data_IF_461669336964
#
_entry.id   IF_461669336964
#
_cell.length_a   1.000
_cell.length_b   1.000
_cell.length_c   1.000
_cell.angle_alpha   90.00
_cell.angle_beta   90.00
_cell.angle_gamma   90.00
#
_symmetry.space_group_name_H-M   'P 1'
#
loop_
_entity.id
_entity.type
_entity.pdbx_description
1 polymer ?
#
# COMPACT_ATOMS: atom_id res chain seq x y z
N UNK A 1 0.70 -44.37 -66.25
CA UNK A 1 1.02 -44.10 -65.12
C UNK A 1 0.98 -42.36 -64.60
N UNK A 2 0.35 -42.22 -63.85
CA UNK A 2 0.03 -40.81 -63.46
C UNK A 2 0.36 -41.24 -61.91
N UNK A 3 1.34 -40.11 -61.32
CA UNK A 3 2.00 -40.23 -60.20
C UNK A 3 1.19 -38.80 -59.77
N UNK A 4 -0.08 -39.34 -58.34
CA UNK A 4 -0.70 -38.22 -58.03
C UNK A 4 0.18 -37.83 -56.68
N UNK A 5 0.27 -36.68 -56.28
CA UNK A 5 1.11 -35.79 -55.39
C UNK A 5 -0.03 -35.43 -54.60
N UNK A 6 0.20 -36.19 -53.06
CA UNK A 6 -0.72 -35.63 -52.38
C UNK A 6 -0.33 -34.46 -51.58
N UNK A 7 -0.64 -32.78 -51.45
CA UNK A 7 -0.26 -32.14 -50.34
C UNK A 7 -0.44 -32.53 -49.20
N UNK A 8 -0.09 -32.66 -47.83
CA UNK A 8 -0.68 -32.59 -46.68
C UNK A 8 -0.33 -31.51 -45.90
N UNK A 9 -1.45 -30.68 -45.88
CA UNK A 9 -1.24 -29.20 -45.11
C UNK A 9 -1.17 -29.49 -43.59
N UNK A 10 -0.39 -29.34 -42.96
CA UNK A 10 -0.62 -29.39 -41.51
C UNK A 10 -0.93 -27.86 -40.81
N UNK A 11 -2.06 -27.88 -41.04
CA UNK A 11 -2.13 -26.77 -39.83
C UNK A 11 -1.64 -26.90 -38.36
N UNK A 12 -0.72 -26.02 -37.87
CA UNK A 12 -0.04 -25.59 -36.65
C UNK A 12 -0.98 -25.06 -36.56
N UNK A 13 -1.51 -24.96 -35.17
CA UNK A 13 -2.37 -24.45 -34.55
C UNK A 13 -1.40 -24.12 -32.95
N UNK A 14 -1.36 -23.11 -33.33
CA UNK A 14 -0.77 -22.22 -32.17
C UNK A 14 -1.84 -22.23 -30.51
N UNK A 15 -1.43 -23.47 -29.96
CA UNK A 15 -1.86 -23.05 -28.57
C UNK A 15 -1.35 -22.02 -27.68
N UNK A 16 -2.08 -20.95 -27.88
CA UNK A 16 -1.60 -19.93 -27.00
C UNK A 16 -2.13 -20.20 -25.32
N UNK A 17 -1.04 -20.80 -24.57
CA UNK A 17 -1.11 -20.87 -23.46
C UNK A 17 -1.20 -19.48 -22.92
N UNK A 18 -2.23 -18.94 -22.14
CA UNK A 18 -3.18 -18.10 -21.91
C UNK A 18 -2.13 -18.66 -20.45
N UNK A 19 -0.92 -17.97 -19.87
CA UNK A 19 -0.09 -17.68 -18.89
C UNK A 19 -1.21 -17.22 -17.97
N UNK A 20 -1.78 -17.56 -16.82
CA UNK A 20 -2.58 -16.97 -16.22
C UNK A 20 -1.25 -16.24 -15.21
N UNK A 21 -1.23 -14.75 -15.04
CA UNK A 21 -0.10 -14.80 -14.43
C UNK A 21 -0.37 -14.82 -12.83
N UNK A 22 0.72 -15.06 -12.09
CA UNK A 22 1.04 -15.96 -10.81
C UNK A 22 0.10 -14.46 -9.78
N UNK A 23 -0.92 -15.13 -8.72
CA UNK A 23 -1.86 -14.40 -8.15
C UNK A 23 -0.74 -13.42 -6.63
N UNK A 24 -1.22 -12.45 -6.86
CA UNK A 24 -0.52 -11.67 -5.68
C UNK A 24 -1.77 -11.03 -4.51
N UNK A 25 -1.33 -10.10 -3.64
CA UNK A 25 -2.27 -9.25 -3.12
C UNK A 25 -2.10 -8.33 -2.21
N UNK A 26 -2.93 -7.26 -2.47
CA UNK A 26 -2.59 -6.11 -2.48
C UNK A 26 -4.02 -5.81 -0.89
N UNK A 27 -2.91 -4.47 0.27
CA UNK A 27 -3.88 -4.63 1.52
C UNK A 27 -3.84 -2.86 1.33
N UNK A 28 -5.17 -2.02 1.50
CA UNK A 28 -4.99 -0.98 1.61
C UNK A 28 -5.46 -0.42 2.81
N UNK A 29 -4.64 0.54 3.17
CA UNK A 29 -4.52 0.84 4.95
C UNK A 29 -4.14 2.74 5.30
N UNK A 30 -4.85 3.05 6.23
CA UNK A 30 -4.61 4.05 6.68
C UNK A 30 -3.51 3.77 8.32
N UNK A 31 -3.13 5.03 8.57
CA UNK A 31 -2.01 4.92 9.68
C UNK A 31 -2.54 6.10 10.81
N UNK A 32 -2.07 6.11 12.07
CA UNK A 32 -2.35 7.27 13.17
C UNK A 32 -3.57 7.82 13.09
N UNK A 33 -3.51 9.09 12.36
CA UNK A 33 -4.41 10.12 12.48
C UNK A 33 -5.28 10.24 10.79
N UNK A 34 -4.81 9.43 10.00
CA UNK A 34 -5.68 9.54 9.17
C UNK A 34 -5.76 10.44 8.15
N UNK A 35 -4.46 11.28 8.37
CA UNK A 35 -4.42 12.59 7.44
C UNK A 35 -3.37 12.50 6.24
N UNK A 36 -2.61 11.45 6.50
CA UNK A 36 -1.35 11.23 5.35
C UNK A 36 -1.86 10.52 4.23
N UNK A 37 -2.47 9.83 4.90
CA UNK A 37 -3.59 9.27 3.11
C UNK A 37 -3.67 7.91 3.56
N UNK A 38 -3.94 7.36 1.94
CA UNK A 38 -3.76 5.83 1.78
C UNK A 38 -2.47 5.32 1.47
N UNK A 39 -2.06 4.30 2.39
CA UNK A 39 -0.96 3.68 2.35
C UNK A 39 -1.30 1.67 1.82
N UNK A 40 -0.35 1.32 0.84
CA UNK A 40 -0.52 -0.06 0.00
C UNK A 40 0.37 -0.79 1.08
N UNK A 41 0.15 -2.28 1.25
CA UNK A 41 0.88 -3.59 1.30
C UNK A 41 0.96 -4.44 0.08
N UNK A 42 1.77 -5.22 0.45
CA UNK A 42 1.58 -6.50 -1.03
C UNK A 42 2.06 -8.27 -0.24
N UNK A 43 1.32 -8.30 -0.24
CA UNK A 43 2.15 -10.26 0.00
C UNK A 43 1.61 -11.27 -1.55
N UNK A 44 2.80 -12.25 -1.54
CA UNK A 44 2.40 -13.08 -2.54
C UNK A 44 1.95 -14.48 -1.74
N UNK A 45 2.08 -14.40 -0.39
CA UNK A 45 1.39 -16.02 0.68
C UNK A 45 0.20 -15.42 1.41
N UNK A 46 0.14 -13.81 1.58
CA UNK A 46 -1.95 -14.11 2.35
C UNK A 46 -1.03 -13.44 4.08
N UNK A 47 0.00 -14.10 4.23
CA UNK A 47 0.70 -14.19 6.08
C UNK A 47 1.54 -12.99 6.14
N UNK A 48 2.96 -12.55 5.20
CA UNK A 48 3.78 -11.77 5.21
C UNK A 48 3.39 -10.51 4.67
N UNK A 49 2.65 -9.21 4.91
CA UNK A 49 2.70 -7.85 4.66
C UNK A 49 3.75 -7.30 4.13
N UNK A 50 4.25 -6.29 3.07
CA UNK A 50 5.13 -5.41 3.39
C UNK A 50 4.79 -4.24 2.60
N UNK A 51 5.45 -3.25 3.19
CA UNK A 51 4.48 -2.00 2.68
C UNK A 51 5.18 -1.00 1.28
N UNK A 52 4.34 -1.00 0.66
CA UNK A 52 4.53 0.05 -0.66
C UNK A 52 4.98 1.60 -0.10
N UNK A 53 5.67 1.90 -1.30
CA UNK A 53 6.26 3.22 -0.90
C UNK A 53 6.94 3.37 0.42
N UNK A 54 7.85 2.47 0.72
CA UNK A 54 8.43 2.83 1.68
C UNK A 54 8.41 3.15 3.03
N UNK A 55 6.35 2.73 3.04
CA UNK A 55 5.47 3.25 3.85
C UNK A 55 4.72 4.60 4.17
N UNK A 56 5.18 5.44 2.73
CA UNK A 56 4.64 6.59 3.05
C UNK A 56 3.05 6.28 2.06
N UNK A 57 2.47 7.31 1.76
CA UNK A 57 1.12 7.75 1.49
C UNK A 57 0.94 7.80 -0.30
N UNK A 58 0.39 7.22 -0.71
CA UNK A 58 0.11 7.29 -2.06
C UNK A 58 -0.91 8.06 -2.83
N UNK A 59 -1.77 8.84 -1.73
CA UNK A 59 -3.13 9.62 -1.99
C UNK A 59 -3.26 10.37 -0.57
N UNK A 60 -3.01 11.41 -0.72
CA UNK A 60 -3.64 12.69 0.34
C UNK A 60 -5.07 12.98 0.72
N UNK A 61 -5.83 13.07 1.22
CA UNK A 61 -6.90 13.10 1.72
C UNK A 61 -7.43 15.08 1.56
N UNK A 62 -8.36 15.27 0.40
CA UNK A 62 -9.01 16.60 -0.19
C UNK A 62 -9.90 17.03 0.23
N UNK A 63 -11.02 15.50 0.23
CA UNK A 63 -12.51 15.86 0.50
C UNK A 63 -13.14 15.59 1.88
N UNK A 64 -14.18 16.30 2.05
CA UNK A 64 -14.59 16.07 3.41
C UNK A 64 -14.11 16.97 4.54
N UNK A 65 -15.29 17.12 5.69
CA UNK A 65 -14.92 18.14 6.68
C UNK A 65 -13.61 18.02 7.19
N UNK A 66 -13.45 17.09 7.51
CA UNK A 66 -12.31 16.72 8.28
C UNK A 66 -10.97 15.95 7.77
N UNK A 67 -11.06 16.06 6.48
CA UNK A 67 -9.98 15.42 5.47
C UNK A 67 -9.25 14.56 6.04
N UNK A 68 -9.94 13.49 6.00
CA UNK A 68 -9.13 11.81 6.69
C UNK A 68 -9.34 10.77 6.05
N UNK A 69 -8.58 10.77 5.53
CA UNK A 69 -9.19 9.11 4.61
C UNK A 69 -8.50 7.99 5.85
N UNK A 70 -9.67 7.56 6.35
CA UNK A 70 -10.16 6.45 6.96
C UNK A 70 -10.73 5.28 6.87
N UNK A 71 -9.99 3.91 6.75
CA UNK A 71 -10.91 2.82 6.16
C UNK A 71 -11.01 2.62 4.63
N UNK A 72 -9.73 2.55 3.68
CA UNK A 72 -9.56 2.83 2.26
C UNK A 72 -9.89 1.43 2.00
N UNK A 73 -11.14 1.19 1.21
CA UNK A 73 -11.75 0.21 0.37
C UNK A 73 -11.20 0.39 -0.91
N UNK A 74 -10.56 -0.78 -1.39
CA UNK A 74 -10.60 -0.51 -3.05
C UNK A 74 -10.85 -2.16 -3.77
N UNK A 75 -11.29 -1.63 -4.95
CA UNK A 75 -11.92 -2.97 -5.60
C UNK A 75 -11.22 -2.97 -7.28
N UNK A 76 -11.16 -3.75 -7.58
CA UNK A 76 -10.61 -3.59 -9.20
C UNK A 76 -11.65 -4.18 -9.91
N UNK A 77 -12.24 -3.14 -11.29
CA UNK A 77 -13.38 -2.93 -12.15
C UNK A 77 -12.84 -4.25 -13.46
N UNK A 78 -13.60 -4.89 -14.10
CA UNK A 78 -13.34 -5.49 -15.04
C UNK A 78 -12.54 -5.05 -16.29
N UNK A 79 -12.17 -3.74 -16.30
CA UNK A 79 -11.58 -2.54 -17.40
C UNK A 79 -10.20 -2.84 -16.64
N UNK A 80 -9.72 -2.71 -15.34
CA UNK A 80 -8.84 -2.97 -14.84
C UNK A 80 -8.49 -1.97 -13.69
N UNK A 81 -9.51 -0.92 -14.13
CA UNK A 81 -9.73 0.22 -12.97
C UNK A 81 -10.01 -0.10 -11.24
N UNK A 82 -8.74 0.91 -10.85
CA UNK A 82 -9.12 0.69 -9.45
C UNK A 82 -10.15 1.68 -8.33
N UNK A 83 -11.31 1.10 -8.21
CA UNK A 83 -11.91 2.28 -7.49
C UNK A 83 -11.79 2.42 -5.96
N UNK A 84 -11.64 3.76 -5.17
CA UNK A 84 -11.55 3.62 -3.90
C UNK A 84 -12.43 4.37 -2.93
N UNK A 85 -13.05 4.10 -1.94
CA UNK A 85 -14.12 4.51 -1.23
C UNK A 85 -13.41 4.79 0.21
N UNK A 86 -13.28 5.85 1.01
CA UNK A 86 -12.58 5.99 2.28
C UNK A 86 -13.74 6.63 3.14
N UNK A 87 -14.11 6.71 4.53
CA UNK A 87 -13.91 7.64 5.49
C UNK A 87 -13.83 9.18 5.61
N UNK A 88 -14.11 9.88 5.07
CA UNK A 88 -13.51 11.41 4.69
C UNK A 88 -13.90 12.30 6.30
N UNK A 89 -14.25 11.76 7.52
CA UNK A 89 -15.00 12.50 8.43
C UNK A 89 -15.39 11.73 9.29
N UNK A 90 -15.13 12.12 10.98
CA UNK A 90 -15.90 11.62 11.85
C UNK A 90 -17.22 11.52 11.70
N UNK A 91 -17.40 13.13 11.47
CA UNK A 91 -18.89 13.40 11.31
C UNK A 91 -19.75 14.20 10.12
N UNK A 92 -19.75 13.34 8.84
CA UNK A 92 -20.21 14.05 7.87
C UNK A 92 -20.95 12.86 7.29
N UNK A 93 -21.37 13.51 6.38
CA UNK A 93 -23.23 12.43 5.39
C UNK A 93 -22.45 12.42 4.41
N UNK A 94 -20.81 12.24 3.80
CA UNK A 94 -20.13 12.08 2.56
C UNK A 94 -19.09 11.41 2.84
N UNK A 95 -19.03 10.63 1.59
CA UNK A 95 -17.90 9.55 1.98
C UNK A 95 -16.90 10.11 1.00
N UNK A 96 -15.93 9.33 0.76
CA UNK A 96 -14.59 9.68 -0.50
C UNK A 96 -14.57 8.79 -1.93
N UNK A 97 -13.94 9.32 -2.79
CA UNK A 97 -14.11 8.71 -3.94
C UNK A 97 -13.68 9.06 -4.52
N UNK A 98 -12.23 8.30 -5.31
CA UNK A 98 -11.54 7.99 -6.63
C UNK A 98 -11.14 7.22 -7.07
N UNK A 99 -10.39 7.43 -8.37
CA UNK A 99 -10.39 5.64 -9.45
C UNK A 99 -8.58 5.87 -9.69
N UNK A 100 -8.42 4.95 -9.91
CA UNK A 100 -6.61 5.24 -10.64
C UNK A 100 -6.76 3.25 -11.62
N UNK A 101 -5.58 3.34 -12.33
CA UNK A 101 -5.50 2.58 -13.31
C UNK A 101 -4.50 1.84 -12.88
N UNK A 102 -3.34 2.55 -11.65
CA UNK A 102 -2.06 1.95 -11.44
C UNK A 102 -1.56 2.27 -9.95
N UNK A 103 -2.36 2.35 -9.46
CA UNK A 103 -2.37 2.51 -7.91
C UNK A 103 -1.51 3.90 -7.21
N UNK A 104 -1.02 4.55 -8.42
CA UNK A 104 0.06 5.22 -7.98
C UNK A 104 -1.24 7.11 -8.34
N UNK A 105 -0.90 6.80 -9.72
CA UNK A 105 -1.99 8.34 -9.96
C UNK A 105 -3.45 7.96 -10.29
N UNK A 106 -3.97 8.68 -9.04
CA UNK A 106 -5.11 9.26 -8.74
C UNK A 106 -6.12 10.13 -9.61
N UNK A 107 -7.37 9.55 -10.12
CA UNK A 107 -8.35 10.39 -10.27
C UNK A 107 -8.37 11.98 -9.50
N UNK A 108 -9.25 13.25 -9.63
CA UNK A 108 -9.42 14.36 -8.72
C UNK A 108 -10.43 13.35 -7.48
N UNK A 109 -10.08 13.76 -6.46
CA UNK A 109 -11.19 13.26 -5.65
C UNK A 109 -12.87 13.79 -4.83
N UNK A 110 -13.24 13.30 -5.11
CA UNK A 110 -14.82 13.21 -5.36
C UNK A 110 -15.47 13.31 -4.04
N UNK A 111 -16.30 13.75 -3.35
CA UNK A 111 -16.91 13.43 -2.29
C UNK A 111 -18.88 12.93 -2.67
N UNK A 112 -19.06 11.99 -2.42
CA UNK A 112 -20.42 11.14 -3.14
C UNK A 112 -21.10 11.71 -1.97
N UNK A 113 -22.77 12.38 -1.87
CA UNK A 113 -23.18 12.62 -0.70
C UNK A 113 -24.39 11.93 -0.15
N UNK A 114 -23.72 10.70 0.39
CA UNK A 114 -24.66 9.42 0.33
C UNK A 114 -25.78 9.48 1.34
N UNK A 115 -25.25 10.39 2.35
CA UNK A 115 -26.91 10.62 3.48
C UNK A 115 -27.05 11.98 3.67
N UNK A 116 -26.48 13.15 2.78
CA UNK A 116 -27.07 14.18 2.16
C UNK A 116 -29.34 14.70 2.38
N UNK A 117 -29.33 13.39 1.94
CA UNK A 117 -31.05 13.89 2.22
C UNK A 117 -31.86 13.35 3.91
N UNK A 118 -30.45 12.87 4.51
CA UNK A 118 -31.08 12.25 5.89
C UNK A 118 -30.12 13.83 6.93
N UNK A 119 -30.76 14.72 7.63
CA UNK A 119 -29.86 15.45 8.38
C UNK A 119 -29.61 14.95 9.60
N UNK A 120 -30.19 14.27 10.25
CA UNK A 120 -30.23 13.84 11.28
C UNK A 120 -28.65 12.56 11.09
N UNK A 121 -28.68 11.94 10.14
CA UNK A 121 -27.30 11.22 9.85
C UNK A 121 -26.18 11.88 10.73
N UNK A 122 -25.50 10.92 11.49
CA UNK A 122 -24.47 11.55 12.18
C UNK A 122 -22.83 11.13 11.29
N UNK A 123 -22.62 10.23 11.16
CA UNK A 123 -21.50 9.72 10.39
C UNK A 123 -21.65 8.82 9.50
N UNK A 124 -20.84 8.47 8.61
CA UNK A 124 -20.64 7.80 7.11
C UNK A 124 -18.98 6.77 7.47
N UNK A 125 -19.26 5.54 7.91
CA UNK A 125 -17.59 5.26 8.76
C UNK A 125 -18.11 3.50 7.74
N UNK A 126 -16.46 3.61 7.75
CA UNK A 126 -16.38 2.58 6.85
C UNK A 126 -16.88 1.90 5.95
N UNK A 127 -16.92 3.09 4.72
CA UNK A 127 -17.80 2.87 3.13
C UNK A 127 -16.64 1.27 2.73
N UNK A 128 -17.55 0.66 2.07
CA UNK A 128 -16.56 -0.73 1.66
C UNK A 128 -17.45 -0.73 0.00
N UNK A 129 -16.63 -1.35 -0.88
CA UNK A 129 -16.90 -1.24 -2.03
C UNK A 129 -16.83 -2.96 -2.72
N UNK A 130 -17.98 -3.11 -3.31
CA UNK A 130 -18.23 -5.11 -4.26
C UNK A 130 -19.03 -4.64 -5.18
N UNK A 131 -18.45 -5.50 -6.31
CA UNK A 131 -18.87 -4.92 -7.79
C UNK A 131 -19.55 -6.56 -7.79
N UNK A 132 -20.79 -6.28 -7.92
CA UNK A 132 -21.66 -7.12 -8.01
C UNK A 132 -21.40 -7.99 -9.85
N UNK A 133 -20.52 -8.56 -10.99
CA UNK A 133 -20.59 -9.37 -11.92
C UNK A 133 -21.65 -9.19 -12.38
N UNK A 134 -23.17 -10.23 -11.83
CA UNK A 134 -23.92 -10.50 -13.02
C UNK A 134 -24.54 -9.55 -13.34
N UNK A 135 -25.17 -8.10 -12.36
CA UNK A 135 -25.17 -7.20 -12.84
C UNK A 135 -24.65 -5.72 -13.13
N UNK A 136 -23.60 -6.80 -13.27
CA UNK A 136 -22.58 -4.77 -13.27
C UNK A 136 -22.71 -3.69 -12.70
N UNK A 137 -22.81 -4.17 -11.58
CA UNK A 137 -22.94 -3.12 -10.45
C UNK A 137 -22.06 -2.84 -9.19
N UNK A 138 -22.12 -2.23 -9.08
CA UNK A 138 -21.10 -1.57 -7.48
C UNK A 138 -22.10 -1.11 -6.26
N UNK A 139 -22.11 -2.13 -5.71
CA UNK A 139 -22.80 -1.90 -4.35
C UNK A 139 -21.49 -0.98 -3.54
N UNK A 140 -22.02 0.30 -2.88
CA UNK A 140 -21.10 0.98 -1.68
C UNK A 140 -21.94 0.70 -0.81
N UNK A 141 -21.35 0.77 0.41
CA UNK A 141 -22.41 0.20 1.98
C UNK A 141 -21.17 0.72 2.89
N UNK A 142 -22.14 1.56 4.10
CA UNK A 142 -21.48 1.93 5.08
C UNK A 142 -22.22 2.29 6.47
N UNK A 143 -21.01 2.32 7.61
CA UNK A 143 -22.16 2.43 8.75
C UNK A 143 -22.76 3.86 8.96
N UNK A 144 -24.03 4.14 9.40
CA UNK A 144 -24.57 5.14 10.10
C UNK A 144 -25.21 5.06 11.46
N UNK A 145 -25.40 6.00 12.29
CA UNK A 145 -25.95 6.22 13.40
C UNK A 145 -27.21 7.21 13.09
N UNK A 146 -28.29 6.89 12.80
CA UNK A 146 -29.19 8.37 12.94
C UNK A 146 -29.99 8.17 14.57
N UNK A 147 -29.72 9.61 15.32
CA UNK A 147 -30.31 9.57 16.21
C UNK A 147 -31.65 9.46 16.76
N UNK A 148 -31.74 8.57 17.54
CA UNK A 148 -33.67 7.71 18.07
C UNK A 148 -34.08 7.35 17.21
N UNK A 149 -33.28 6.49 16.23
CA UNK A 149 -33.77 5.51 15.36
C UNK A 149 -33.70 4.22 15.85
N UNK A 150 -33.82 2.98 15.62
CA UNK A 150 -33.42 1.81 16.20
C UNK A 150 -33.00 1.45 17.39
N UNK A 151 -34.29 1.96 18.42
CA UNK A 151 -34.44 2.11 20.30
C UNK A 151 -34.59 0.81 20.72
N UNK A 152 -35.19 -0.31 19.80
CA UNK A 152 -35.33 -1.62 19.96
C UNK A 152 -34.30 -2.43 20.30
N UNK A 153 -32.87 -1.74 19.87
CA UNK A 153 -31.84 -2.24 19.76
C UNK A 153 -30.66 -1.81 20.99
N UNK A 154 -30.35 -2.44 21.79
CA UNK A 154 -29.31 -1.61 23.09
C UNK A 154 -28.40 -1.23 22.25
N UNK A 155 -28.02 0.15 22.87
CA UNK A 155 -27.14 0.97 22.53
C UNK A 155 -26.00 0.57 23.83
N UNK A 156 -24.81 0.90 23.45
CA UNK A 156 -23.48 1.30 24.77
C UNK A 156 -23.74 2.44 24.89
N UNK A 157 -23.00 3.50 26.27
CA UNK A 157 -23.27 4.26 26.94
C UNK A 157 -21.53 4.65 26.63
N UNK A 158 -20.77 3.68 26.79
CA UNK A 158 -19.58 4.41 26.39
C UNK A 158 -19.16 4.78 24.47
N UNK A 159 -20.17 4.29 23.36
CA UNK A 159 -20.47 4.76 22.45
C UNK A 159 -21.20 6.32 22.50
N UNK A 160 -21.40 6.62 22.97
CA UNK A 160 -22.20 7.57 23.11
C UNK A 160 -23.77 7.66 22.89
N UNK A 161 -23.89 6.68 22.96
CA UNK A 161 -25.21 5.98 22.17
C UNK A 161 -25.62 5.90 20.71
N UNK A 162 -24.25 6.05 20.07
CA UNK A 162 -24.03 5.72 18.79
C UNK A 162 -24.56 4.13 18.52
N UNK A 163 -25.71 3.94 17.49
CA UNK A 163 -26.19 2.94 17.29
C UNK A 163 -26.25 2.88 16.27
N UNK A 164 -25.66 1.95 15.33
CA UNK A 164 -25.19 2.07 13.73
C UNK A 164 -25.90 1.07 13.07
N UNK A 165 -26.33 1.15 11.55
CA UNK A 165 -26.80 0.00 10.86
C UNK A 165 -26.07 0.65 9.51
N UNK A 166 -26.10 -0.64 8.47
CA UNK A 166 -25.31 -0.12 7.66
C UNK A 166 -26.41 0.28 6.28
N UNK A 167 -26.57 1.39 5.60
CA UNK A 167 -27.11 1.48 4.80
C UNK A 167 -26.01 1.56 3.34
N UNK A 168 -26.81 1.28 2.00
CA UNK A 168 -26.09 1.27 1.00
C UNK A 168 -26.19 2.35 -0.26
N UNK A 169 -25.61 2.50 -1.13
CA UNK A 169 -26.50 2.59 -2.64
C UNK A 169 -25.44 1.88 -3.78
N UNK A 170 -26.14 1.82 -4.89
CA UNK A 170 -25.42 1.60 -6.25
C UNK A 170 -24.78 2.34 -7.53
N UNK A 171 -24.23 1.85 -7.77
CA UNK A 171 -23.85 2.90 -9.01
C UNK A 171 -23.07 1.77 -10.12
N UNK A 172 -23.00 2.33 -11.29
CA UNK A 172 -22.54 1.75 -12.65
C UNK A 172 -21.28 2.56 -13.04
N UNK A 173 -21.17 3.93 -13.00
CA UNK A 173 -20.54 4.54 -13.62
C UNK A 173 -19.72 5.75 -12.45
N UNK A 174 -19.78 5.22 -10.54
CA UNK A 174 -19.63 6.54 -10.03
C UNK A 174 -20.21 8.15 -10.15
N UNK A 175 -20.87 8.42 -11.34
CA UNK A 175 -21.42 9.69 -11.54
C UNK A 175 -22.97 9.49 -11.13
N UNK A 176 -23.95 8.49 -11.45
CA UNK A 176 -24.98 8.69 -10.99
C UNK A 176 -24.88 7.30 -10.15
N UNK A 177 -26.18 7.77 -8.92
CA UNK A 177 -25.96 6.77 -7.71
C UNK A 177 -27.39 6.79 -7.24
N UNK A 178 -27.95 5.16 -6.97
CA UNK A 178 -29.05 4.78 -6.41
C UNK A 178 -29.78 6.06 -5.48
N UNK A 179 -30.96 5.74 -5.25
CA UNK A 179 -31.46 6.58 -3.64
C UNK A 179 -30.62 5.03 -2.64
N UNK A 180 -30.36 5.89 -1.24
CA UNK A 180 -29.73 5.10 -0.45
C UNK A 180 -30.62 4.30 0.24
N UNK A 181 -30.67 2.95 0.91
CA UNK A 181 -31.23 2.36 1.21
C UNK A 181 -30.78 1.36 2.62
N UNK A 182 -31.40 0.87 3.36
CA UNK A 182 -30.86 0.04 4.56
C UNK A 182 -30.27 -1.35 3.86
N UNK A 183 -28.78 -1.70 4.18
CA UNK A 183 -28.30 -2.84 3.96
C UNK A 183 -28.70 -3.95 4.80
N UNK A 184 -28.27 -3.25 5.90
CA UNK A 184 -28.10 -5.03 7.17
C UNK A 184 -28.48 -4.13 8.12
N UNK A 185 -29.58 -4.67 9.14
CA UNK A 185 -30.49 -4.07 9.99
C UNK A 185 -30.70 -5.33 11.01
N UNK A 186 -29.22 -5.88 12.16
CA UNK A 186 -29.35 -7.10 12.73
C UNK A 186 -29.67 -6.39 14.09
N UNK A 187 -29.59 -7.30 15.18
CA UNK A 187 -30.24 -7.40 16.61
C UNK A 187 -29.20 -6.46 17.33
N UNK A 188 -28.45 -5.86 16.23
CA UNK A 188 -26.93 -5.32 17.39
C UNK A 188 -26.50 -4.01 16.89
N UNK A 189 -25.62 -3.39 17.62
CA UNK A 189 -25.42 -2.22 16.11
C UNK A 189 -23.99 -2.72 15.53
N UNK A 190 -24.19 -2.16 14.16
CA UNK A 190 -23.12 -3.05 13.32
C UNK A 190 -22.54 -1.85 12.77
N UNK A 191 -21.04 -2.12 12.59
CA UNK A 191 -20.37 -1.20 12.05
C UNK A 191 -19.23 -2.16 10.94
N UNK A 192 -18.42 -1.75 9.96
CA UNK A 192 -17.84 -2.45 9.56
C UNK A 192 -17.79 -3.96 8.54
N UNK A 193 -18.84 -3.64 7.51
CA UNK A 193 -19.03 -4.80 6.83
C UNK A 193 -18.03 -4.94 5.91
N UNK A 194 -17.90 -6.06 5.39
CA UNK A 194 -16.82 -6.28 4.18
C UNK A 194 -17.42 -7.52 3.92
N UNK A 195 -17.37 -7.67 2.24
CA UNK A 195 -17.95 -9.10 1.78
C UNK A 195 -16.48 -9.42 0.63
N UNK A 196 -16.83 -10.92 0.35
CA UNK A 196 -15.69 -11.49 -0.21
C UNK A 196 -17.05 -12.74 -0.58
N UNK A 197 -16.99 -13.05 -1.89
CA UNK A 197 -17.42 -13.96 -2.82
C UNK A 197 -16.22 -15.40 -3.12
N UNK A 198 -16.70 -16.45 -2.58
CA UNK A 198 -16.32 -17.51 -2.35
C UNK A 198 -16.09 -18.15 -3.96
N UNK A 199 -15.26 -18.35 -4.36
CA UNK A 199 -14.63 -18.76 -5.43
C UNK A 199 -14.80 -20.23 -6.25
N UNK A 200 -15.69 -20.67 -5.03
CA UNK A 200 -15.77 -22.34 -5.42
C UNK A 200 -17.62 -22.67 -5.28
N UNK A 201 -17.58 -21.99 -4.16
CA UNK A 201 -19.50 -22.26 -4.00
C UNK A 201 -20.36 -20.87 -4.69
N UNK A 202 -19.15 -20.01 -5.16
CA UNK A 202 -19.90 -18.59 -5.53
C UNK A 202 -21.11 -18.15 -4.11
N UNK A 203 -21.07 -18.34 -3.02
CA UNK A 203 -21.60 -17.20 -2.08
C UNK A 203 -20.94 -16.36 -2.00
N UNK A 204 -22.04 -15.10 -1.32
CA UNK A 204 -21.39 -14.00 -0.88
C UNK A 204 -20.93 -14.27 0.78
N UNK A 205 -20.14 -13.89 1.14
CA UNK A 205 -19.96 -13.83 2.63
C UNK A 205 -19.26 -12.60 3.10
N UNK A 206 -20.47 -12.09 3.67
CA UNK A 206 -20.01 -10.97 4.83
C UNK A 206 -19.13 -10.66 5.87
N UNK A 207 -18.81 -10.14 6.37
CA UNK A 207 -18.42 -10.21 7.94
C UNK A 207 -18.66 -9.08 8.26
N UNK A 208 -19.02 -8.74 9.53
CA UNK A 208 -19.55 -7.24 9.98
C UNK A 208 -18.90 -7.52 11.64
N UNK A 209 -18.53 -6.16 12.31
CA UNK A 209 -18.68 -5.89 13.27
C UNK A 209 -19.61 -5.70 14.38
N UNK A 210 -19.63 -6.78 15.77
CA UNK A 210 -20.73 -6.37 16.51
C UNK A 210 -20.18 -5.27 17.19
N UNK A 211 -20.75 -4.19 17.16
CA UNK A 211 -19.95 -2.69 18.03
C UNK A 211 -20.62 -2.89 19.28
N UNK A 212 -21.89 -3.60 20.14
CA UNK A 212 -22.38 -3.42 21.56
C UNK A 212 -21.05 -3.11 22.00
N UNK A 213 -21.14 -2.58 23.16
CA UNK A 213 -20.69 -2.07 24.19
C UNK A 213 -20.74 -2.87 25.50
N UNK A 214 -22.17 -2.89 26.13
CA UNK A 214 -22.97 -3.63 26.89
C UNK A 214 -23.64 -4.57 26.66
N UNK A 215 -23.29 -6.03 27.09
CA UNK A 215 -22.09 -6.43 27.36
C UNK A 215 -21.24 -6.00 26.21
N UNK A 216 -20.19 -6.04 26.49
CA UNK A 216 -18.72 -5.62 25.06
C UNK A 216 -18.82 -6.70 24.66
N UNK A 217 -19.51 -6.58 23.17
CA UNK A 217 -18.73 -8.00 22.15
C UNK A 217 -18.14 -7.86 21.15
N UNK A 218 -17.68 -6.13 20.44
CA UNK A 218 -16.58 -6.01 19.83
C UNK A 218 -15.79 -7.07 18.96
N UNK A 219 -16.55 -7.78 18.56
CA UNK A 219 -16.21 -9.03 18.02
C UNK A 219 -16.61 -8.91 16.36
N UNK A 220 -16.48 -10.40 15.51
CA UNK A 220 -16.45 -10.17 13.83
C UNK A 220 -17.15 -11.44 13.86
N UNK A 221 -18.67 -11.00 13.40
CA UNK A 221 -19.49 -12.21 12.89
C UNK A 221 -19.73 -12.16 11.32
N UNK A 222 -20.31 -13.82 10.86
CA UNK A 222 -20.23 -13.86 9.37
C UNK A 222 -22.45 -14.04 9.14
N UNK A 223 -22.00 -13.52 7.93
CA UNK A 223 -23.37 -13.75 7.45
C UNK A 223 -23.26 -14.35 6.02
N UNK A 224 -24.39 -14.75 5.13
CA UNK A 224 -24.08 -15.57 3.83
C UNK A 224 -25.49 -15.31 2.69
N UNK A 225 -24.96 -14.67 1.55
CA UNK A 225 -26.58 -15.47 0.31
C UNK A 225 -25.81 -15.30 -0.84
N UNK A 226 -26.65 -15.98 -1.78
CA UNK A 226 -26.32 -15.93 -3.18
C UNK A 226 -26.46 -15.00 -3.75
N UNK A 227 -27.26 -13.56 -3.50
CA UNK A 227 -27.19 -12.89 -4.15
C UNK A 227 -27.48 -11.37 -3.38
N UNK A 228 -26.69 -10.44 -3.69
CA UNK A 228 -26.83 -9.03 -2.82
C UNK A 228 -27.33 -8.03 -2.70
N UNK A 229 -28.65 -8.48 -4.39
CA UNK A 229 -29.77 -7.49 -4.14
C UNK A 229 -30.34 -8.46 -3.46
N UNK A 230 -30.62 -9.38 -3.02
CA UNK A 230 -31.58 -10.09 -2.45
C UNK A 230 -31.73 -9.35 -0.41
N UNK A 231 -30.32 -9.12 -0.14
CA UNK A 231 -29.80 -8.83 1.05
C UNK A 231 -29.49 -10.06 1.57
N UNK A 232 -28.41 -9.41 2.92
CA UNK A 232 -27.70 -10.93 4.21
C UNK A 232 -29.15 -11.19 4.75
N UNK A 233 -29.17 -12.64 5.00
CA UNK A 233 -30.00 -12.81 6.81
C UNK A 233 -29.39 -11.83 8.05
N UNK A 234 -30.46 -11.47 8.85
CA UNK A 234 -29.78 -10.94 9.83
C UNK A 234 -29.30 -11.75 11.16
N UNK A 235 -29.74 -13.01 11.05
CA UNK A 235 -29.25 -13.94 11.66
C UNK A 235 -27.42 -13.99 11.41
N UNK A 236 -26.30 -14.01 12.20
CA UNK A 236 -24.82 -13.78 11.62
C UNK A 236 -24.52 -15.46 12.85
N UNK A 237 -23.50 -15.68 12.35
CA UNK A 237 -22.55 -16.62 13.42
C UNK A 237 -22.37 -16.59 14.49
N UNK A 238 -22.29 -17.57 15.16
CA UNK A 238 -21.23 -16.83 16.60
C UNK A 238 -20.13 -15.93 16.47
N UNK A 239 -19.38 -15.82 17.34
CA UNK A 239 -18.44 -14.78 17.28
C UNK A 239 -16.95 -15.32 16.25
N UNK A 240 -16.29 -14.82 15.13
CA UNK A 240 -15.38 -15.58 14.48
C UNK A 240 -14.14 -15.10 15.12
N UNK A 241 -13.87 -14.39 16.42
CA UNK A 241 -12.79 -13.68 16.81
C UNK A 241 -12.45 -14.17 18.01
N UNK A 242 -11.41 -14.39 18.86
CA UNK A 242 -11.11 -14.69 20.19
C UNK A 242 -11.65 -13.30 21.26
N UNK A 243 -10.99 -13.63 22.65
CA UNK A 243 -11.46 -12.68 23.41
C UNK A 243 -11.17 -11.21 23.66
N UNK A 244 -11.02 -10.90 22.34
CA UNK A 244 -10.34 -9.71 22.22
C UNK A 244 -11.09 -8.50 21.49
N UNK A 245 -10.42 -7.13 21.62
CA UNK A 245 -11.44 -6.36 20.52
C UNK A 245 -10.60 -6.56 19.24
N UNK A 246 -11.60 -6.92 18.25
CA UNK A 246 -11.51 -6.37 16.62
C UNK A 246 -12.34 -5.49 15.74
N UNK A 247 -12.14 -5.08 14.70
CA UNK A 247 -12.47 -4.07 13.96
C UNK A 247 -12.02 -4.14 12.52
N UNK A 248 -12.40 -3.76 11.52
CA UNK A 248 -11.90 -3.69 10.04
C UNK A 248 -11.64 -5.31 9.52
N UNK A 249 -12.65 -5.56 8.93
CA UNK A 249 -12.63 -6.82 8.36
C UNK A 249 -12.08 -6.99 7.53
N UNK A 250 -11.07 -7.76 6.30
CA UNK A 250 -10.89 -7.00 5.41
C UNK A 250 -10.79 -9.33 5.02
N UNK A 251 -11.66 -9.32 4.29
CA UNK A 251 -12.05 -11.03 4.32
C UNK A 251 -11.30 -11.44 2.75
N UNK A 252 -10.54 -12.55 2.97
CA UNK A 252 -9.66 -13.02 1.30
C UNK A 252 -9.45 -13.86 1.10
N UNK A 253 -9.74 -14.64 0.31
CA UNK A 253 -9.20 -15.79 -0.65
C UNK A 253 -7.94 -15.96 -0.30
N UNK A 254 -7.17 -17.01 -0.15
CA UNK A 254 -5.85 -16.76 -0.31
C UNK A 254 -5.64 -18.58 -0.95
N UNK A 255 -5.25 -18.99 -2.40
CA UNK A 255 -5.64 -20.12 -2.26
C UNK A 255 -7.51 -20.61 -2.15
N UNK A 256 -7.53 -22.05 -1.54
CA UNK A 256 -8.79 -22.52 -1.17
C UNK A 256 -9.01 -22.11 0.74
N UNK A 257 -8.23 -21.43 1.36
CA UNK A 257 -8.26 -20.75 2.64
C UNK A 257 -8.56 -19.51 2.29
N UNK A 258 -10.00 -19.31 2.74
CA UNK A 258 -10.28 -18.08 3.76
C UNK A 258 -9.78 -17.53 4.61
N UNK A 259 -8.83 -16.21 4.72
CA UNK A 259 -8.78 -15.47 5.25
C UNK A 259 -9.61 -14.12 6.12
N UNK A 260 -9.93 -13.98 7.69
CA UNK A 260 -10.13 -12.15 7.86
C UNK A 260 -9.01 -11.73 8.62
N UNK A 261 -8.67 -10.90 7.89
CA UNK A 261 -7.61 -9.97 8.79
C UNK A 261 -8.28 -8.50 9.63
N UNK A 262 -7.57 -8.34 10.41
CA UNK A 262 -8.45 -7.57 11.42
C UNK A 262 -7.82 -6.91 12.07
N UNK A 263 -8.10 -5.56 12.57
CA UNK A 263 -7.30 -4.54 13.76
C UNK A 263 -7.70 -4.85 15.04
N UNK A 264 -6.99 -5.44 15.94
CA UNK A 264 -6.42 -5.94 17.47
C UNK A 264 -6.45 -4.48 17.71
N UNK A 265 -7.54 -3.19 17.71
CA UNK A 265 -6.86 -2.12 17.88
C UNK A 265 -6.64 -1.66 19.56
N UNK A 266 -7.26 -1.96 20.79
CA UNK A 266 -6.44 -2.49 21.84
C UNK A 266 -5.50 -3.00 22.35
N UNK A 267 -4.61 -3.68 21.37
CA UNK A 267 -3.47 -4.24 21.32
C UNK A 267 -2.27 -3.63 20.71
N UNK A 268 -3.19 -3.06 19.71
CA UNK A 268 -2.16 -2.42 18.37
C UNK A 268 -1.56 -3.04 17.88
N UNK A 269 -1.92 -3.99 17.14
CA UNK A 269 -1.50 -5.27 16.05
C UNK A 269 -2.39 -5.44 15.41
N UNK A 270 -2.31 -6.16 14.11
CA UNK A 270 -3.47 -6.70 13.21
C UNK A 270 -3.16 -8.10 13.73
N UNK A 271 -4.28 -9.37 13.15
CA UNK A 271 -4.79 -10.49 13.83
C UNK A 271 -5.17 -10.67 12.15
N UNK A 272 -5.40 -11.78 12.20
CA UNK A 272 -6.25 -13.06 11.21
C UNK A 272 -6.99 -14.13 11.54
N UNK A 273 -8.41 -14.07 11.67
CA UNK A 273 -8.70 -15.93 11.28
C UNK A 273 -8.56 -16.49 10.26
N UNK A 274 -8.38 -17.65 9.92
CA UNK A 274 -8.06 -18.71 8.99
C UNK A 274 -9.72 -19.75 8.86
N UNK A 275 -10.40 -20.01 7.90
CA UNK A 275 -11.26 -20.73 7.50
C UNK A 275 -10.39 -21.92 6.55
N UNK A 276 -10.56 -23.17 6.65
CA UNK A 276 -10.92 -24.01 5.30
C UNK A 276 -11.58 -25.00 4.95
N UNK A 277 -12.92 -24.26 5.50
CA UNK A 277 -14.20 -25.54 5.37
C UNK A 277 -15.16 -23.42 4.53
N UNK A 278 -14.65 -23.19 3.85
CA UNK A 278 -15.24 -22.01 3.36
C UNK A 278 -16.08 -21.29 4.59
N UNK A 279 -15.74 -20.78 5.74
CA UNK A 279 -15.98 -20.01 6.86
C UNK A 279 -17.07 -20.47 7.77
N UNK A 280 -17.23 -21.86 7.47
CA UNK A 280 -17.80 -22.39 8.70
C UNK A 280 -17.40 -22.91 9.96
N UNK A 281 -16.12 -23.15 10.09
CA UNK A 281 -15.32 -22.52 10.91
C UNK A 281 -14.08 -22.21 11.33
N UNK A 282 -13.54 -21.41 12.29
CA UNK A 282 -12.16 -20.42 12.21
C UNK A 282 -11.28 -20.92 13.26
N UNK A 283 -10.07 -20.72 12.83
CA UNK A 283 -8.80 -20.72 13.35
C UNK A 283 -7.96 -19.61 13.60
N UNK A 284 -8.20 -18.93 15.01
CA UNK A 284 -7.16 -17.44 15.37
C UNK A 284 -5.63 -17.83 14.78
N UNK A 285 -4.78 -17.77 13.81
CA UNK A 285 -4.09 -17.53 13.05
C UNK A 285 -2.81 -15.85 13.52
N UNK A 286 -3.58 -15.38 14.12
CA UNK A 286 -3.14 -14.35 14.46
C UNK A 286 -1.61 -13.70 14.59
N UNK A 287 -0.59 -14.96 15.01
CA UNK A 287 0.46 -14.91 15.08
C UNK A 287 1.43 -15.69 14.22
N UNK A 288 0.70 -16.19 12.73
CA UNK A 288 1.15 -16.39 11.35
C UNK A 288 1.23 -15.07 10.38
N UNK A 289 1.08 -14.38 10.98
CA UNK A 289 0.86 -12.88 10.09
C UNK A 289 1.04 -12.18 10.77
N UNK A 290 2.18 -11.34 9.32
CA UNK A 290 2.79 -9.63 10.00
C UNK A 290 2.24 -8.88 9.06
N UNK A 291 2.53 -7.89 9.79
CA UNK A 291 1.81 -6.32 9.02
C UNK A 291 2.57 -5.27 9.43
N UNK A 292 2.90 -4.31 8.20
CA UNK A 292 3.63 -3.07 8.51
C UNK A 292 2.66 -2.23 10.03
N UNK A 293 3.98 -1.84 10.38
CA UNK A 293 3.62 -1.59 11.57
C UNK A 293 2.44 -0.17 11.46
N UNK A 294 1.99 0.04 12.35
CA UNK A 294 0.75 1.12 12.76
C UNK A 294 -0.51 1.45 11.85
N UNK A 295 -0.37 -0.27 10.87
CA UNK A 295 -1.61 -0.29 9.80
C UNK A 295 -2.92 -0.10 10.54
N UNK A 296 -4.25 0.51 10.49
CA UNK A 296 -5.13 0.49 10.78
C UNK A 296 -5.79 -0.15 9.58
N UNK A 297 -7.48 -0.20 9.93
CA UNK A 297 -8.49 -0.71 9.40
C UNK A 297 -8.19 -0.62 7.61
N UNK A 298 -8.81 -1.73 6.74
CA UNK A 298 -8.45 -1.16 5.23
C UNK A 298 -8.95 -2.55 4.55
N UNK A 299 -8.95 -2.64 3.64
CA UNK A 299 -9.22 -3.91 2.88
C UNK A 299 -7.99 -4.88 1.76
N UNK A 300 -8.21 -6.14 2.09
CA UNK A 300 -7.56 -6.85 1.23
C UNK A 300 -8.01 -7.15 -0.34
N UNK A 301 -7.07 -7.71 -1.08
CA UNK A 301 -7.89 -8.16 -2.52
C UNK A 301 -6.87 -8.59 -3.42
N UNK A 302 -6.96 -9.91 -4.15
CA UNK A 302 -6.15 -10.46 -5.21
C UNK A 302 -5.77 -9.44 -6.46
N UNK A 303 -4.77 -9.14 -6.68
CA UNK A 303 -4.52 -8.78 -8.17
C UNK A 303 -3.61 -10.07 -8.89
N UNK A 304 -3.00 -9.69 -10.14
CA UNK A 304 -2.20 -9.97 -10.67
C UNK A 304 -0.37 -9.72 -10.48
N UNK A 305 0.10 -10.35 -10.19
CA UNK A 305 1.97 -10.13 -9.47
C UNK A 305 2.49 -8.63 -10.21
N UNK A 306 2.30 -8.90 -11.50
CA UNK A 306 2.19 -7.89 -12.36
C UNK A 306 1.86 -6.53 -11.92
N UNK A 307 1.23 -6.27 -11.57
CA UNK A 307 0.44 -5.41 -10.67
C UNK A 307 1.32 -4.54 -9.68
N UNK A 308 1.67 -5.72 -8.77
CA UNK A 308 2.54 -5.53 -7.51
C UNK A 308 3.95 -5.15 -8.22
N UNK A 309 4.58 -5.82 -9.09
CA UNK A 309 6.07 -5.43 -9.32
C UNK A 309 6.23 -4.01 -10.03
N UNK A 310 5.02 -3.79 -11.01
CA UNK A 310 4.91 -2.14 -11.31
C UNK A 310 4.98 -0.94 -10.25
N UNK A 311 4.18 -1.61 -9.06
CA UNK A 311 3.91 -0.52 -7.88
C UNK A 311 5.87 -0.58 -7.45
N UNK A 312 6.13 -1.56 -7.01
CA UNK A 312 7.82 -1.66 -7.24
C UNK A 312 8.84 -1.09 -7.88
N UNK A 313 8.35 -1.47 -9.14
CA UNK A 313 9.60 -0.65 -9.97
C UNK A 313 9.14 0.68 -10.35
N UNK A 314 8.26 0.91 -10.24
CA UNK A 314 7.63 2.25 -10.80
C UNK A 314 8.25 3.28 -9.27
N UNK A 315 8.56 3.21 -8.48
CA UNK A 315 9.03 3.47 -6.94
C UNK A 315 10.48 3.72 -7.25
N UNK A 316 11.60 2.66 -7.86
CA UNK A 316 12.83 3.01 -8.27
C UNK A 316 12.68 3.67 -9.67
N UNK A 317 11.83 4.43 -10.32
CA UNK A 317 12.14 5.07 -11.32
C UNK A 317 11.48 6.50 -11.00
N UNK A 318 10.35 6.55 -10.10
CA UNK A 318 10.29 8.25 -9.43
C UNK A 318 10.97 8.07 -8.18
N UNK A 319 11.88 7.50 -7.44
CA UNK A 319 12.65 7.90 -6.33
C UNK A 319 13.33 8.59 -7.17
N UNK A 320 13.68 8.01 -8.76
CA UNK A 320 14.89 8.57 -9.57
C UNK A 320 14.56 10.03 -9.93
N UNK A 321 13.16 9.82 -10.40
CA UNK A 321 12.95 10.94 -11.49
C UNK A 321 12.01 12.36 -10.58
N UNK A 322 11.39 11.47 -9.33
CA UNK A 322 11.48 12.80 -7.84
C UNK A 322 12.20 13.38 -7.78
N UNK A 323 13.57 12.74 -7.37
CA UNK A 323 15.16 13.59 -6.83
C UNK A 323 15.40 14.33 -8.28
N UNK A 324 15.58 13.82 -9.56
CA UNK A 324 16.28 14.16 -10.52
C UNK A 324 15.63 15.33 -10.96
N UNK A 325 13.96 15.46 -11.20
CA UNK A 325 13.06 16.41 -11.58
C UNK A 325 13.25 17.65 -10.86
N UNK A 326 13.21 18.01 -9.42
CA UNK A 326 13.66 18.88 -8.85
C UNK A 326 14.85 19.75 -8.76
N UNK A 327 15.91 18.80 -9.37
CA UNK A 327 17.51 19.19 -9.25
C UNK A 327 18.06 19.53 -10.35
N UNK A 328 17.50 18.97 -11.89
CA UNK A 328 17.61 18.94 -12.99
C UNK A 328 16.55 19.34 -13.71
N UNK A 329 16.49 19.99 -14.62
CA UNK A 329 15.56 20.43 -15.46
C UNK A 329 15.89 19.49 -16.37
N UNK A 330 14.56 19.10 -17.80
CA UNK A 330 14.89 18.38 -18.52
C UNK A 330 16.11 18.97 -19.49
N UNK A 331 15.95 20.56 -19.56
CA UNK A 331 16.98 21.02 -20.75
C UNK A 331 18.53 20.61 -20.06
N UNK A 332 18.48 20.67 -18.87
CA UNK A 332 20.06 20.44 -17.98
C UNK A 332 20.44 19.45 -18.30
N UNK A 333 19.86 18.30 -18.88
CA UNK A 333 20.46 16.99 -19.50
C UNK A 333 21.74 17.14 -20.51
N UNK A 334 22.14 18.28 -21.23
CA UNK A 334 23.49 17.91 -22.13
C UNK A 334 24.34 18.55 -20.64
N UNK A 335 24.38 18.23 -19.44
CA UNK A 335 25.57 19.25 -18.75
C UNK A 335 26.80 19.28 -19.07
N UNK A 336 27.70 20.04 -19.09
CA UNK A 336 29.48 19.62 -18.83
C UNK A 336 30.06 19.17 -17.11
N UNK A 337 30.26 18.05 -16.64
CA UNK A 337 30.79 18.18 -15.71
C UNK A 337 32.69 17.80 -15.68
N UNK A 338 32.86 17.90 -14.42
CA UNK A 338 34.40 17.27 -13.89
C UNK A 338 34.07 16.70 -13.15
N UNK A 339 35.25 15.63 -12.85
CA UNK A 339 35.57 14.75 -11.46
C UNK A 339 36.58 15.79 -10.83
N UNK A 340 36.11 15.93 -9.34
CA UNK A 340 36.71 16.23 -8.67
C UNK A 340 36.96 16.47 -6.98
N UNK A 341 37.85 15.34 -6.50
CA UNK A 341 37.86 14.95 -5.21
C UNK A 341 38.52 15.97 -4.25
N UNK A 342 37.42 16.88 -3.76
CA UNK A 342 37.48 17.51 -2.19
C UNK A 342 38.71 16.65 -1.57
N UNK A 343 38.00 15.60 -0.83
CA UNK A 343 39.34 14.43 -0.35
C UNK A 343 40.86 14.54 -0.77
N UNK A 344 41.10 14.76 -1.80
CA UNK A 344 42.42 14.50 -2.12
C UNK A 344 43.14 15.97 -2.35
N UNK A 345 42.27 16.98 -1.88
CA UNK A 345 42.97 18.68 -1.91
C UNK A 345 42.56 19.13 -0.71
N UNK A 346 43.78 19.92 -0.45
CA UNK A 346 43.59 21.15 0.70
C UNK A 346 42.54 21.86 0.54
N UNK A 347 41.93 22.42 1.77
CA UNK A 347 40.39 22.81 1.52
C UNK A 347 40.83 24.56 0.76
N UNK A 348 41.83 24.79 1.72
CA UNK A 348 42.35 26.24 1.07
C UNK A 348 42.13 26.58 -0.69
N UNK A 349 42.31 25.27 -1.62
CA UNK A 349 42.61 25.11 -2.91
C UNK A 349 40.92 24.86 -3.27
N UNK A 350 40.09 24.96 -2.46
CA UNK A 350 38.63 24.47 -3.06
C UNK A 350 38.24 25.54 -3.87
N UNK A 351 37.98 26.75 -3.07
CA UNK A 351 37.17 28.11 -3.29
C UNK A 351 38.04 28.63 -4.73
N UNK A 352 38.95 28.38 -5.29
CA UNK A 352 39.39 28.57 -6.25
C UNK A 352 39.61 27.50 -7.42
N UNK A 353 39.17 26.51 -7.13
CA UNK A 353 39.21 25.15 -8.02
C UNK A 353 37.46 25.47 -8.44
N UNK A 354 36.70 25.29 -7.58
CA UNK A 354 34.84 25.59 -8.08
C UNK A 354 35.15 27.12 -8.69
N UNK A 355 35.44 28.12 -8.35
CA UNK A 355 35.23 28.98 -8.91
C UNK A 355 35.76 28.89 -10.27
N UNK A 356 36.82 28.51 -10.87
CA UNK A 356 36.80 28.09 -12.32
C UNK A 356 36.42 26.82 -12.85
N UNK A 357 35.90 26.24 -12.33
CA UNK A 357 35.13 25.10 -12.72
C UNK A 357 33.65 25.96 -13.37
N UNK A 358 33.04 26.89 -12.42
CA UNK A 358 32.50 27.85 -12.77
C UNK A 358 32.39 28.60 -13.69
N UNK A 359 33.91 29.22 -14.13
CA UNK A 359 34.39 29.95 -15.05
C UNK A 359 33.98 29.38 -16.53
N UNK A 360 34.47 28.49 -16.49
CA UNK A 360 34.81 27.21 -17.67
C UNK A 360 33.40 26.83 -17.81
N UNK A 361 32.20 26.57 -17.35
CA UNK A 361 30.90 27.15 -17.82
C UNK A 361 30.69 25.00 -17.20
N UNK A 362 31.48 24.48 -16.33
CA UNK A 362 30.84 23.67 -15.79
C UNK A 362 29.58 23.83 -15.06
N UNK A 363 28.77 22.96 -14.88
CA UNK A 363 27.88 22.79 -13.93
C UNK A 363 27.70 21.72 -13.03
N UNK A 364 28.50 20.72 -13.07
CA UNK A 364 27.93 19.30 -11.98
C UNK A 364 29.35 19.44 -12.00
N UNK A 365 29.80 18.83 -10.99
CA UNK A 365 31.27 17.89 -10.34
C UNK A 365 30.72 16.64 -9.19
N UNK A 366 31.51 16.23 -9.15
CA UNK A 366 31.49 14.41 -8.60
C UNK A 366 32.16 14.29 -7.40
N UNK A 367 32.17 13.88 -6.10
CA UNK A 367 32.56 13.84 -4.81
C UNK A 367 32.34 12.85 -3.88
N UNK A 368 33.99 12.20 -3.02
CA UNK A 368 33.40 11.40 -2.47
C UNK A 368 33.53 10.14 -2.71
N UNK A 369 34.08 9.69 -3.88
CA UNK A 369 34.47 8.19 -4.23
C UNK A 369 35.06 7.62 -3.91
N UNK A 370 36.34 8.92 -3.18
CA UNK A 370 37.04 7.52 -2.15
C UNK A 370 37.54 8.35 -0.92
N UNK A 371 36.34 8.58 -0.30
CA UNK A 371 36.20 9.09 0.48
C UNK A 371 35.68 8.35 2.39
N UNK A 372 35.44 7.33 1.94
CA UNK A 372 34.92 6.25 3.13
C UNK A 372 35.88 6.50 4.60
N UNK A 373 37.30 6.42 4.32
CA UNK A 373 38.15 6.37 5.62
C UNK A 373 38.07 7.79 5.87
N UNK A 374 37.59 9.22 5.73
CA UNK A 374 37.36 10.50 6.29
C UNK A 374 35.76 10.43 6.57
N UNK A 375 34.84 9.53 5.61
CA UNK A 375 33.73 10.10 6.37
C UNK A 375 33.61 9.12 7.26
N UNK A 376 33.77 8.17 7.74
CA UNK A 376 33.81 6.72 8.72
C UNK A 376 35.17 6.36 9.13
N UNK A 377 36.49 7.59 9.88
CA UNK A 377 37.61 7.05 10.28
C UNK A 377 37.83 5.98 11.08
N UNK A 378 36.45 5.66 12.22
CA UNK A 378 36.31 4.60 13.18
C UNK A 378 35.41 3.83 12.63
N UNK A 379 34.61 2.66 12.83
CA UNK A 379 33.58 1.93 12.56
C UNK A 379 32.34 2.55 13.64
N UNK A 380 31.70 2.95 13.08
CA UNK A 380 30.11 3.96 13.51
C UNK A 380 30.34 5.52 13.47
N UNK A 381 31.79 5.75 13.52
CA UNK A 381 31.87 7.38 13.82
C UNK A 381 32.15 7.96 12.45
N UNK A 382 30.56 8.68 12.34
CA UNK A 382 30.88 9.25 11.21
C UNK A 382 31.30 10.78 10.85
N UNK A 383 31.81 11.35 10.22
CA UNK A 383 32.62 12.92 10.15
C UNK A 383 32.10 13.57 8.56
N UNK A 384 30.81 14.33 8.87
CA UNK A 384 30.59 15.31 7.28
C UNK A 384 30.71 16.06 7.17
N UNK A 385 31.67 16.99 7.95
CA UNK A 385 31.86 18.30 8.82
C UNK A 385 32.45 18.53 7.11
N UNK A 386 33.49 17.66 6.57
CA UNK A 386 34.40 18.63 5.37
C UNK A 386 33.19 18.80 4.32
N UNK A 387 32.63 17.43 4.14
CA UNK A 387 31.85 17.11 2.92
C UNK A 387 31.11 18.28 3.01
N UNK A 388 29.80 18.31 3.80
CA UNK A 388 29.16 19.75 4.19
C UNK A 388 30.07 20.92 3.35
N UNK A 389 31.06 21.33 4.15
CA UNK A 389 31.55 22.45 3.38
C UNK A 389 31.73 22.69 1.98
N UNK A 390 32.12 21.38 1.56
CA UNK A 390 32.64 21.49 0.47
C UNK A 390 31.74 21.51 -0.55
N UNK A 391 30.40 20.79 -0.33
CA UNK A 391 28.72 21.17 -0.72
C UNK A 391 28.20 22.55 -1.05
N UNK A 392 28.47 22.72 0.17
CA UNK A 392 27.92 24.73 0.31
C UNK A 392 28.95 25.82 -0.55
N UNK A 393 30.10 24.74 -0.98
CA UNK A 393 30.93 25.62 -1.36
C UNK A 393 31.02 25.57 -3.13
N UNK A 394 30.66 24.19 -3.66
CA UNK A 394 29.93 24.27 -4.78
C UNK A 394 28.66 24.53 -5.14
N UNK A 395 27.96 24.76 -4.34
CA UNK A 395 26.34 25.33 -4.35
C UNK A 395 26.70 26.54 -4.55
N UNK A 396 27.86 27.42 -4.04
CA UNK A 396 28.04 29.16 -4.14
C UNK A 396 28.57 29.41 -5.81
N UNK A 397 29.25 28.29 -6.19
CA UNK A 397 29.30 28.65 -7.51
C UNK A 397 28.89 27.45 -8.66
N UNK A 398 27.30 27.98 -8.67
CA UNK A 398 26.25 26.96 -8.77
C UNK A 398 27.03 25.61 -9.32
N UNK A 399 27.58 25.04 -9.10
CA UNK A 399 27.70 23.88 -9.40
C UNK A 399 26.66 22.70 -8.83
N UNK A 400 26.47 22.04 -9.46
CA UNK A 400 25.30 20.66 -8.83
C UNK A 400 26.74 19.34 -8.67
N UNK A 401 26.21 18.79 -7.54
CA UNK A 401 27.27 17.86 -6.83
C UNK A 401 26.38 16.29 -7.11
N UNK A 402 27.29 15.43 -7.91
CA UNK A 402 26.86 13.80 -7.87
C UNK A 402 27.63 13.31 -6.94
N UNK A 403 27.09 13.05 -5.79
CA UNK A 403 27.91 12.19 -4.67
C UNK A 403 27.78 10.66 -4.57
N UNK A 404 29.29 10.71 -4.56
CA UNK A 404 29.81 8.86 -4.66
C UNK A 404 29.41 8.51 -3.34
N UNK A 405 29.12 6.89 -3.25
CA UNK A 405 28.38 6.29 -2.16
C UNK A 405 30.19 5.59 -1.36
N UNK A 406 31.30 6.20 -2.30
CA UNK A 406 32.95 5.60 -1.32
C UNK A 406 33.03 4.33 -1.44
N UNK A 407 32.09 3.60 -2.17
CA UNK A 407 32.77 2.08 -2.04
C UNK A 407 33.77 1.32 -2.89
N UNK A 408 34.59 2.45 -3.46
CA UNK A 408 35.91 1.83 -4.38
C UNK A 408 36.84 1.98 -3.30
N UNK A 409 36.96 2.43 -2.10
CA UNK A 409 38.09 2.13 -1.29
C UNK A 409 37.61 2.26 0.12
N UNK A 410 37.20 0.98 0.43
CA UNK A 410 36.87 0.29 1.88
C UNK A 410 38.11 1.06 2.94
N UNK A 411 37.16 1.42 4.32
CA UNK A 411 38.43 2.06 5.14
C UNK A 411 39.16 0.81 5.36
N UNK A 412 40.74 1.20 6.21
CA UNK A 412 41.75 0.13 7.03
C UNK A 412 40.28 -0.48 7.76
N UNK A 413 40.25 0.22 8.50
CA UNK A 413 40.23 -0.62 9.75
C UNK A 413 39.02 -1.74 9.54
N UNK A 414 38.28 -1.74 8.63
CA UNK A 414 37.00 -2.73 7.76
C UNK A 414 38.10 -3.86 7.64
N UNK A 415 38.73 -3.47 6.41
CA UNK A 415 39.68 -4.67 5.90
C UNK A 415 40.79 -5.39 6.83
N UNK A 416 40.69 -5.24 7.95
CA UNK A 416 41.47 -5.24 9.22
C UNK A 416 40.46 -5.87 10.13
N UNK A 417 39.17 -5.81 10.17
CA UNK A 417 38.17 -5.93 11.19
C UNK A 417 37.60 -7.58 10.65
N UNK A 418 37.13 -7.22 9.18
CA UNK A 418 36.41 -8.20 8.63
C UNK A 418 37.33 -8.42 7.23
N UNK A 419 38.12 -9.29 7.53
CA UNK A 419 39.42 -9.73 6.18
C UNK A 419 38.80 -10.76 5.07
N UNK A 420 37.14 -10.99 5.51
CA UNK A 420 36.28 -11.85 4.55
C UNK A 420 35.70 -10.86 3.41
N UNK A 421 35.71 -9.98 3.57
CA UNK A 421 34.87 -8.86 2.64
C UNK A 421 35.97 -8.56 1.63
N UNK A 422 36.73 -8.88 1.56
CA UNK A 422 37.91 -8.54 0.44
C UNK A 422 37.61 -9.72 -0.80
N UNK A 423 37.90 -9.19 -1.90
CA UNK A 423 37.39 -9.85 -3.31
C UNK A 423 38.49 -10.71 -3.60
N UNK A 424 37.94 -11.65 -3.77
CA UNK A 424 39.21 -13.14 -3.88
C UNK A 424 39.11 -13.00 -5.67
N UNK A 425 40.21 -13.78 -6.19
CA UNK A 425 40.35 -14.14 -7.98
C UNK A 425 40.00 -15.47 -7.33
N UNK A 426 39.73 -15.88 -8.90
CA UNK A 426 39.33 -17.01 -9.43
C UNK A 426 40.31 -18.30 -8.49
N UNK A 427 41.74 -17.78 -8.41
CA UNK A 427 43.09 -18.93 -7.64
C UNK A 427 42.62 -18.43 -6.58
N UNK A 428 41.69 -18.12 -5.89
CA UNK A 428 41.72 -17.92 -4.05
C UNK A 428 42.20 -17.03 -3.46
N UNK A 429 43.25 -16.15 -4.25
CA UNK A 429 43.98 -15.20 -4.28
C UNK A 429 43.42 -13.80 -3.81
N UNK A 430 43.89 -12.94 -2.11
CA UNK A 430 42.80 -11.95 -1.84
C UNK A 430 43.15 -10.89 -3.13
N UNK A 431 42.70 -9.57 -3.43
CA UNK A 431 42.89 -8.60 -4.42
C UNK A 431 43.65 -7.89 -3.54
N UNK A 432 45.00 -7.97 -3.73
CA UNK A 432 45.89 -6.44 -3.32
C UNK A 432 45.11 -5.07 -3.04
N UNK A 433 45.68 -4.28 -2.17
CA UNK A 433 45.41 -2.79 -2.22
C UNK A 433 46.00 -2.41 -3.66
N UNK A 434 44.89 -2.00 -4.36
CA UNK A 434 45.04 -1.07 -5.87
C UNK A 434 44.04 0.07 -5.85
N UNK A 435 44.10 0.89 -6.62
CA UNK A 435 43.87 1.64 -7.04
C UNK A 435 42.12 1.75 -6.77
N UNK A 436 41.58 0.83 -6.82
CA UNK A 436 40.06 0.54 -6.57
C UNK A 436 40.02 -1.10 -5.92
N UNK A 437 39.74 -0.92 -4.84
CA UNK A 437 39.54 -2.30 -3.84
C UNK A 437 38.24 -2.21 -3.71
N UNK A 438 37.08 -2.95 -4.04
CA UNK A 438 35.75 -3.36 -3.52
C UNK A 438 35.62 -4.27 -3.11
N UNK A 439 34.92 -4.05 -1.60
CA UNK A 439 34.43 -4.99 -0.62
C UNK A 439 33.64 -5.70 -1.58
N UNK A 440 33.37 -7.32 -0.95
CA UNK A 440 31.90 -8.33 -1.05
C UNK A 440 31.14 -7.67 -0.51
N UNK A 441 29.97 -7.84 -0.54
CA UNK A 441 28.59 -7.65 0.00
C UNK A 441 27.88 -8.32 0.15
N UNK A 442 28.51 -9.75 -0.24
CA UNK A 442 27.17 -11.05 -0.09
C UNK A 442 27.94 -12.04 1.17
#
# INVERSE_FOLDING_TARGET
MKKVFAWMALTLWSVMTIFAGETAYLFSYFINDSKDGLHLAYSYDGLNWTPLNGGRSFLAPSVGKDKLMRDPSICQAPDGTFHMVWTSSWTDRIIGYASSRDLIHWSEQQAIPVMMHEPEAHNCWAPELFYDEPSETYYIFWATTIPGRHKEVPTSESEKGLNHRMYYVTTKDFHTFSKTKMFFNPDFSVIDAAIVKDPTQGDLIMVVKNENSNPPEKNLRVTRTKNIAKGFPTKVSAPITGKYWAEGPAPLFVGDALYVYFDKYRDHRYGAVRSLDHGETWEDVSDQVSFPKGIRHGTAFAVDASVVESLIDDRNHQSVKAQTSSWFNDKDLTLTGVYYYPEHWDESQWERDFKKMHELGFEFTHFAEFAWAQLEPEEGRYDFAWLDRAVALAAKYDLKVIMCTSTATPPVWMSRKYPEILLKNEDGTVLDHGARQHASFA
#
